data_IF_938550271026
#
_entry.id   IF_938550271026
#
_cell.length_a   1.000
_cell.length_b   1.000
_cell.length_c   1.000
_cell.angle_alpha   90.00
_cell.angle_beta   90.00
_cell.angle_gamma   90.00
#
_symmetry.space_group_name_H-M   'P 1'
#
loop_
_entity.id
_entity.type
_entity.pdbx_description
1 polymer ?
#
# COMPACT_ATOMS: atom_id res chain seq x y z
N UNK A 1 -5.68 -8.03 -12.81
CA UNK A 1 -4.75 -6.67 -14.06
C UNK A 1 -5.89 -5.77 -13.39
N UNK A 2 -5.34 -4.78 -13.49
CA UNK A 2 -5.85 -3.24 -12.99
C UNK A 2 -5.29 -2.15 -14.52
N UNK A 3 -5.02 -2.76 -15.89
CA UNK A 3 -4.57 -2.29 -16.92
C UNK A 3 -3.28 -1.15 -16.88
N UNK A 4 -2.99 -1.25 -15.75
CA UNK A 4 -1.08 -0.31 -15.90
C UNK A 4 -0.01 -0.19 -16.29
N UNK A 5 -0.30 -1.00 -17.69
CA UNK A 5 0.21 -1.85 -18.50
C UNK A 5 1.82 -1.63 -18.42
N UNK A 6 2.62 -1.96 -16.96
CA UNK A 6 3.82 -2.19 -16.72
C UNK A 6 4.41 -3.32 -17.81
N UNK A 7 3.45 -4.06 -17.62
CA UNK A 7 4.10 -5.52 -18.64
C UNK A 7 4.22 -5.21 -19.58
N UNK A 8 3.24 -5.00 -20.10
CA UNK A 8 3.28 -4.32 -22.08
C UNK A 8 4.87 -3.05 -21.95
N UNK A 9 5.11 -2.95 -21.00
CA UNK A 9 6.11 -1.53 -21.41
C UNK A 9 7.34 -2.41 -21.17
N UNK A 10 7.10 -3.27 -20.22
CA UNK A 10 8.33 -4.07 -20.45
C UNK A 10 9.01 -4.97 -20.81
N UNK A 11 7.88 -5.41 -21.87
CA UNK A 11 7.97 -6.41 -23.19
C UNK A 11 8.21 -5.84 -24.25
N UNK A 12 7.47 -4.58 -24.57
CA UNK A 12 8.32 -3.42 -25.35
C UNK A 12 10.26 -3.04 -25.81
N UNK A 13 10.31 -3.18 -23.91
CA UNK A 13 11.67 -2.93 -24.13
C UNK A 13 12.61 -4.29 -23.98
N UNK A 14 12.34 -5.76 -24.27
CA UNK A 14 12.88 -6.29 -24.22
C UNK A 14 13.18 -7.16 -22.86
N UNK A 15 12.84 -6.37 -21.89
CA UNK A 15 13.01 -6.57 -20.53
C UNK A 15 11.94 -7.83 -20.13
N UNK A 16 12.00 -8.50 -18.58
CA UNK A 16 11.35 -9.33 -18.09
C UNK A 16 10.31 -8.59 -17.61
N UNK A 17 9.08 -9.66 -18.47
CA UNK A 17 7.61 -8.69 -17.88
C UNK A 17 7.70 -8.70 -15.99
N UNK A 18 7.18 -7.76 -15.97
CA UNK A 18 6.74 -7.17 -14.20
C UNK A 18 4.99 -6.85 -14.25
N UNK A 19 4.74 -7.47 -13.14
CA UNK A 19 3.19 -6.59 -12.60
C UNK A 19 3.26 -6.31 -11.05
N UNK A 20 2.68 -5.01 -11.02
CA UNK A 20 2.27 -4.69 -10.08
C UNK A 20 1.40 -5.10 -9.11
N UNK A 21 0.57 -5.89 -9.25
CA UNK A 21 -0.25 -6.63 -8.55
C UNK A 21 0.26 -8.11 -8.24
N UNK A 22 1.45 -8.59 -9.19
CA UNK A 22 1.31 -9.88 -9.01
C UNK A 22 2.87 -10.14 -8.83
N UNK A 23 3.66 -10.04 -7.98
CA UNK A 23 4.86 -10.47 -8.03
C UNK A 23 5.99 -11.70 -8.26
N UNK A 24 4.79 -12.97 -9.37
CA UNK A 24 5.74 -14.05 -8.98
C UNK A 24 5.83 -13.75 -10.95
N UNK A 25 5.00 -12.82 -11.25
CA UNK A 25 5.06 -12.88 -13.13
C UNK A 25 6.57 -12.99 -13.47
N UNK A 26 6.69 -13.69 -14.68
CA UNK A 26 8.06 -14.30 -14.89
C UNK A 26 9.31 -14.22 -14.21
N UNK A 27 8.49 -15.11 -13.06
CA UNK A 27 9.59 -15.55 -11.95
C UNK A 27 9.08 -17.13 -11.66
N UNK A 28 8.21 -17.72 -11.82
CA UNK A 28 7.62 -19.31 -12.10
C UNK A 28 8.46 -20.25 -11.61
N UNK A 29 9.65 -19.62 -13.09
CA UNK A 29 10.87 -20.57 -13.30
C UNK A 29 11.62 -21.05 -12.09
N UNK A 30 11.27 -20.27 -11.44
CA UNK A 30 11.89 -20.58 -9.92
C UNK A 30 11.69 -21.20 -8.89
N UNK A 31 12.83 -22.14 -8.55
CA UNK A 31 12.04 -23.03 -7.54
C UNK A 31 12.27 -22.48 -6.05
N UNK A 32 11.57 -22.97 -5.34
CA UNK A 32 10.93 -22.63 -4.12
C UNK A 32 10.73 -21.06 -3.85
N UNK A 33 10.90 -20.07 -4.82
CA UNK A 33 10.46 -18.43 -4.63
C UNK A 33 9.17 -18.06 -5.43
N UNK A 34 8.14 -17.94 -4.19
CA UNK A 34 6.85 -18.11 -4.18
C UNK A 34 6.32 -16.82 -3.72
N UNK A 35 6.78 -15.24 -3.87
CA UNK A 35 6.31 -14.32 -3.19
C UNK A 35 4.97 -14.47 -2.57
N UNK A 36 3.85 -14.79 -3.51
CA UNK A 36 2.69 -14.57 -3.42
C UNK A 36 1.98 -15.66 -2.26
N UNK A 37 2.97 -16.75 -1.88
CA UNK A 37 3.09 -17.98 -1.08
C UNK A 37 3.54 -17.59 0.22
N UNK A 38 2.88 -16.52 1.33
CA UNK A 38 3.48 -16.50 2.18
C UNK A 38 3.52 -17.95 3.59
N UNK A 39 4.53 -18.06 3.80
CA UNK A 39 5.09 -19.00 4.83
C UNK A 39 4.31 -18.92 6.27
N UNK A 40 3.23 -20.15 6.90
CA UNK A 40 2.96 -19.62 8.66
C UNK A 40 4.30 -19.29 9.20
N UNK A 41 4.59 -18.10 10.35
CA UNK A 41 5.64 -17.89 10.68
C UNK A 41 5.41 -19.45 12.08
N UNK A 42 6.33 -20.24 12.53
CA UNK A 42 6.70 -21.23 13.29
C UNK A 42 6.78 -20.82 14.61
N UNK A 43 7.04 -19.29 15.03
CA UNK A 43 7.29 -18.68 15.74
C UNK A 43 6.20 -18.20 17.07
N UNK A 44 6.16 -17.03 18.26
CA UNK A 44 5.40 -16.74 18.51
C UNK A 44 4.60 -15.80 17.60
N UNK A 45 3.12 -15.67 18.17
CA UNK A 45 2.20 -14.60 17.31
C UNK A 45 2.24 -13.11 18.17
N UNK A 46 2.84 -12.16 17.35
CA UNK A 46 3.06 -11.19 17.55
C UNK A 46 2.23 -10.33 16.76
N UNK A 47 1.62 -8.86 17.44
CA UNK A 47 0.90 -8.45 17.47
C UNK A 47 1.73 -7.09 16.45
N UNK A 48 0.84 -6.39 15.43
CA UNK A 48 1.06 -5.26 15.19
C UNK A 48 0.18 -4.03 14.85
N UNK A 49 0.75 -3.03 15.03
CA UNK A 49 -0.25 -1.83 14.67
C UNK A 49 0.34 -1.36 13.63
N UNK A 50 -0.81 -0.89 12.36
CA UNK A 50 -0.46 -0.33 11.43
C UNK A 50 -1.10 0.99 11.17
N UNK A 51 -0.91 2.31 10.86
CA UNK A 51 -1.26 3.20 10.77
C UNK A 51 -1.40 4.22 9.03
N UNK A 52 -2.50 3.91 8.92
CA UNK A 52 -2.83 4.46 7.48
C UNK A 52 -2.99 2.72 6.53
N UNK A 53 -4.33 2.72 6.10
CA UNK A 53 -5.06 1.89 4.51
C UNK A 53 -4.64 2.35 3.94
N UNK A 54 -4.05 2.79 3.06
CA UNK A 54 -3.62 2.60 1.41
C UNK A 54 -2.71 2.01 1.30
N UNK A 55 -2.18 1.51 -0.04
CA UNK A 55 -2.30 0.56 -0.29
C UNK A 55 -0.90 -0.67 -0.10
N UNK A 56 -0.05 -0.01 0.84
CA UNK A 56 1.02 -0.54 1.44
C UNK A 56 0.65 -0.76 2.55
N UNK A 57 -0.44 -0.35 3.43
CA UNK A 57 -0.48 -0.57 4.80
C UNK A 57 -1.37 -1.83 4.66
N UNK A 58 -2.33 -1.87 3.32
CA UNK A 58 -3.01 -2.88 3.33
C UNK A 58 -2.33 -4.13 2.54
N UNK A 59 -1.56 -4.14 2.00
CA UNK A 59 -0.47 -5.04 1.43
C UNK A 59 0.48 -5.53 2.62
N UNK A 60 1.04 -4.79 3.63
CA UNK A 60 1.43 -5.24 5.06
C UNK A 60 0.83 -6.22 5.95
N UNK A 61 -0.78 -5.60 6.11
CA UNK A 61 -1.54 -6.27 6.68
C UNK A 61 -1.92 -8.31 6.57
N UNK A 62 -2.11 -7.85 5.11
CA UNK A 62 -2.32 -9.38 4.15
C UNK A 62 -1.55 -10.30 4.45
N UNK A 63 -0.30 -9.79 4.35
CA UNK A 63 1.26 -10.25 4.43
C UNK A 63 1.04 -10.74 6.00
N UNK A 64 1.43 -9.89 6.84
CA UNK A 64 0.86 -10.52 8.41
C UNK A 64 0.08 -11.46 8.80
N UNK A 65 -1.21 -11.21 8.59
CA UNK A 65 -2.34 -11.95 8.37
C UNK A 65 -1.89 -13.37 7.87
N UNK A 66 -1.71 -13.48 6.57
CA UNK A 66 -1.17 -14.78 6.25
C UNK A 66 -0.24 -15.25 7.25
N UNK A 67 1.06 -14.84 7.64
CA UNK A 67 1.83 -15.18 8.08
C UNK A 67 1.45 -15.93 9.73
N UNK A 68 0.23 -15.50 9.74
CA UNK A 68 -0.41 -15.88 11.22
C UNK A 68 -0.13 -14.69 12.51
N UNK A 69 0.28 -13.88 12.35
CA UNK A 69 0.18 -12.37 13.37
C UNK A 69 -1.53 -12.13 13.46
N UNK A 70 -1.38 -10.72 14.46
CA UNK A 70 -2.43 -10.29 14.96
C UNK A 70 -2.05 -8.80 14.28
N UNK A 71 -3.23 -8.04 13.23
CA UNK A 71 -2.85 -6.61 12.96
C UNK A 71 -3.78 -6.15 13.34
N UNK A 72 -3.94 -4.90 13.51
CA UNK A 72 -4.58 -3.91 13.91
C UNK A 72 -4.53 -3.10 13.16
N UNK A 73 -5.35 -2.25 12.58
CA UNK A 73 -5.34 -1.01 11.43
C UNK A 73 -6.26 0.11 12.06
N UNK A 74 -5.11 1.22 11.64
CA UNK A 74 -5.85 2.22 12.22
C UNK A 74 -5.54 3.03 11.00
N UNK A 75 -7.26 3.55 10.21
CA UNK A 75 -7.31 4.62 9.42
C UNK A 75 -7.95 5.77 9.94
N UNK A 76 -7.55 7.45 9.05
CA UNK A 76 -7.78 8.69 9.55
C UNK A 76 -9.27 8.99 8.79
N UNK A 77 -9.24 8.21 7.40
CA UNK A 77 -10.16 8.47 7.01
C UNK A 77 -11.58 7.38 7.08
N UNK A 78 -12.78 8.00 6.62
CA UNK A 78 -13.94 6.74 6.49
C UNK A 78 -13.62 5.39 6.14
N UNK A 79 -13.12 5.58 5.10
CA UNK A 79 -12.46 4.00 4.02
C UNK A 79 -11.01 3.88 3.76
N UNK A 80 -10.87 2.34 3.63
CA UNK A 80 -9.73 1.86 3.74
C UNK A 80 -8.86 2.33 1.90
N UNK A 81 -7.65 2.37 1.12
CA UNK A 81 -7.29 2.11 0.19
C UNK A 81 -6.53 3.82 -0.03
N UNK A 82 -6.81 5.02 0.84
CA UNK A 82 -5.89 6.13 0.86
C UNK A 82 -6.06 6.55 -0.53
N UNK A 83 -4.94 6.68 -1.11
CA UNK A 83 -4.69 7.55 -2.62
C UNK A 83 -5.62 6.86 -3.91
N UNK A 84 -5.15 5.60 -3.58
CA UNK A 84 -5.95 4.56 -4.69
C UNK A 84 -7.48 4.81 -4.84
N UNK A 85 -8.55 5.54 -4.09
CA UNK A 85 -9.99 5.31 -4.57
C UNK A 85 -9.87 6.56 -4.93
N UNK A 86 -9.23 7.64 -4.69
CA UNK A 86 -9.51 9.03 -5.68
C UNK A 86 -8.50 9.05 -7.13
N UNK A 87 -8.15 7.90 -6.88
CA UNK A 87 -7.36 7.73 -8.47
C UNK A 87 -8.21 7.01 -9.15
N UNK A 88 -8.96 6.01 -8.72
CA UNK A 88 -9.52 4.79 -9.62
C UNK A 88 -11.02 5.78 -10.32
N UNK A 89 -11.55 6.79 -9.11
CA UNK A 89 -12.55 8.05 -9.43
C UNK A 89 -12.02 8.37 -10.97
N UNK A 90 -11.00 8.53 -11.96
CA UNK A 90 -10.36 9.24 -12.63
C UNK A 90 -11.03 8.16 -13.72
N UNK A 91 -10.90 9.03 -14.83
CA UNK A 91 -11.34 8.03 -16.27
C UNK A 91 -10.72 7.30 -16.96
N UNK A 92 -11.19 6.23 -17.04
CA UNK A 92 -10.16 5.03 -17.84
C UNK A 92 -9.10 4.69 -16.36
N UNK A 93 -9.57 5.22 -15.06
CA UNK A 93 -8.92 4.15 -13.72
C UNK A 93 -9.62 3.66 -13.15
N UNK A 94 -10.57 2.93 -12.98
CA UNK A 94 -12.05 2.23 -12.38
C UNK A 94 -11.24 1.09 -12.11
N UNK A 95 -10.53 0.07 -12.97
CA UNK A 95 -10.18 -0.82 -12.30
C UNK A 95 -8.84 -0.44 -11.43
N UNK A 96 -8.33 -0.09 -11.00
CA UNK A 96 -7.24 0.35 -9.89
C UNK A 96 -7.85 0.16 -8.74
N UNK A 97 -9.20 0.39 -8.43
CA UNK A 97 -9.85 -0.02 -6.69
C UNK A 97 -9.82 -1.33 -6.96
N UNK A 98 -9.30 -1.93 -7.52
CA UNK A 98 -9.09 -3.58 -7.20
C UNK A 98 -8.09 -3.86 -6.26
N UNK A 99 -7.25 -2.55 -6.48
CA UNK A 99 -5.80 -2.88 -5.62
C UNK A 99 -6.11 -2.76 -3.91
N UNK A 100 -7.05 -1.78 -3.80
CA UNK A 100 -7.47 -2.26 -2.35
C UNK A 100 -8.63 -3.20 -2.13
N UNK A 101 -9.69 -3.64 -2.81
CA UNK A 101 -10.86 -4.42 -2.88
C UNK A 101 -9.96 -6.27 -2.75
N UNK A 102 -9.27 -6.41 -3.44
CA UNK A 102 -8.33 -7.59 -3.35
C UNK A 102 -7.79 -7.66 -1.91
N UNK A 103 -7.39 -6.66 -1.19
CA UNK A 103 -6.73 -7.18 -0.30
C UNK A 103 -7.67 -6.91 1.13
N UNK A 104 -8.82 -6.01 1.15
CA UNK A 104 -9.88 -6.03 1.73
C UNK A 104 -10.25 -7.11 1.79
N UNK A 105 -10.70 -7.82 0.81
CA UNK A 105 -11.32 -9.36 0.60
C UNK A 105 -10.44 -10.17 1.74
N UNK A 106 -8.70 -9.98 1.80
CA UNK A 106 -7.90 -11.26 2.30
C UNK A 106 -7.79 -10.95 3.29
N UNK A 107 -7.82 -9.52 3.99
CA UNK A 107 -7.63 -9.07 5.77
C UNK A 107 -9.53 -9.41 6.31
N UNK A 108 -10.33 -9.09 5.86
CA UNK A 108 -11.60 -9.51 6.00
C UNK A 108 -11.58 -10.64 6.18
N UNK A 109 -11.31 -11.94 5.40
CA UNK A 109 -11.53 -13.45 5.95
C UNK A 109 -10.11 -13.86 7.13
N UNK A 110 -9.83 -12.97 8.09
CA UNK A 110 -9.11 -13.30 8.67
C UNK A 110 -9.66 -12.80 10.18
N UNK A 111 -9.64 -14.18 11.31
CA UNK A 111 -10.03 -13.26 12.28
C UNK A 111 -9.18 -13.06 13.19
N UNK A 112 -7.75 -12.73 12.92
CA UNK A 112 -7.13 -11.66 13.46
C UNK A 112 -6.60 -10.39 13.12
N UNK A 113 -7.51 -10.16 12.34
CA UNK A 113 -7.56 -8.29 11.82
C UNK A 113 -8.72 -7.50 12.63
N UNK A 114 -8.31 -6.43 12.80
CA UNK A 114 -9.39 -5.09 12.90
C UNK A 114 -8.85 -3.74 12.46
N UNK A 115 -10.04 -3.42 11.67
CA UNK A 115 -10.09 -1.89 11.31
C UNK A 115 -10.41 -0.41 11.77
N UNK A 116 -9.70 0.12 12.46
CA UNK A 116 -10.33 1.09 13.06
C UNK A 116 -10.79 2.34 12.18
N UNK A 117 -11.51 2.62 11.40
CA UNK A 117 -11.90 4.06 10.50
C UNK A 117 -11.71 5.28 11.39
N UNK A 118 -11.60 6.62 10.39
CA UNK A 118 -11.94 7.30 11.24
C UNK A 118 -10.76 7.18 12.92
N UNK A 119 -10.06 7.02 12.93
CA UNK A 119 -8.94 6.62 13.98
C UNK A 119 -7.93 7.11 13.61
N UNK A 120 -7.54 8.94 13.25
CA UNK A 120 -6.68 9.69 13.24
C UNK A 120 -5.77 9.38 14.81
N UNK A 121 -4.37 8.91 14.75
CA UNK A 121 -3.63 8.93 16.22
C UNK A 121 -3.02 9.76 16.26
N UNK A 122 -2.86 9.79 17.50
CA UNK A 122 -1.51 10.89 18.04
C UNK A 122 -0.52 10.26 18.27
N UNK A 123 0.78 10.58 18.48
CA UNK A 123 2.04 10.22 19.30
C UNK A 123 1.67 9.50 20.37
N UNK A 124 0.53 10.42 21.52
CA UNK A 124 0.47 10.01 22.30
C UNK A 124 -0.64 8.58 22.49
N UNK A 125 -1.80 8.09 21.78
CA UNK A 125 -2.18 6.66 21.23
C UNK A 125 -1.53 6.27 20.81
N UNK A 126 -0.37 6.06 20.11
CA UNK A 126 0.13 5.22 19.97
C UNK A 126 1.23 4.87 20.33
N UNK A 127 2.16 5.65 21.24
CA UNK A 127 2.80 4.93 22.83
C UNK A 127 1.79 4.12 23.53
N UNK A 128 0.59 4.39 23.64
CA UNK A 128 0.23 3.64 25.24
C UNK A 128 -0.84 2.70 23.86
N UNK A 129 -1.19 2.49 22.75
CA UNK A 129 -1.33 1.04 21.90
C UNK A 129 -0.59 -0.36 22.48
N UNK A 130 -0.76 -0.90 23.08
CA UNK A 130 -0.46 -2.22 23.13
C UNK A 130 0.27 -3.06 22.22
N UNK A 131 1.01 -3.02 21.40
CA UNK A 131 1.31 -3.77 19.73
C UNK A 131 3.05 -4.03 20.25
N UNK A 132 2.98 -5.01 19.66
CA UNK A 132 4.68 -5.65 19.59
C UNK A 132 5.52 -4.78 18.35
N UNK A 133 4.93 -4.50 17.82
CA UNK A 133 5.44 -3.36 16.50
C UNK A 133 4.58 -2.99 15.73
N UNK A 134 4.79 -1.63 15.52
CA UNK A 134 4.24 -0.48 14.77
C UNK A 134 4.96 -0.26 13.85
N UNK A 135 3.90 -0.04 12.57
CA UNK A 135 4.35 -0.22 11.36
C UNK A 135 3.43 1.60 10.46
N UNK A 136 4.04 2.79 10.22
CA UNK A 136 3.79 3.55 9.69
C UNK A 136 3.55 4.00 7.75
N UNK A 137 2.31 3.89 7.64
CA UNK A 137 1.98 3.28 6.23
C UNK A 137 1.08 4.80 5.73
N UNK A 138 1.33 6.04 6.63
CA UNK A 138 0.29 7.38 6.49
C UNK A 138 0.80 7.84 5.17
N UNK A 139 1.45 7.33 4.18
CA UNK A 139 2.06 7.77 2.51
C UNK A 139 2.31 9.10 2.68
N UNK A 140 2.11 9.94 1.66
CA UNK A 140 2.90 11.27 1.34
C UNK A 140 2.45 11.97 0.51
N UNK A 141 2.45 12.98 0.76
CA UNK A 141 1.86 13.78 -0.58
C UNK A 141 2.93 14.67 -1.25
N UNK A 142 2.04 15.45 -2.82
CA UNK A 142 3.31 15.99 -3.73
C UNK A 142 3.66 17.34 -2.92
N UNK A 143 5.09 17.80 -2.94
CA UNK A 143 5.53 18.85 -3.41
C UNK A 143 5.30 20.04 -4.21
N UNK A 144 5.35 20.94 -3.46
CA UNK A 144 4.47 22.11 -4.12
C UNK A 144 6.22 23.38 -4.29
N UNK A 145 6.94 22.87 -3.77
CA UNK A 145 7.97 23.81 -4.20
C UNK A 145 9.36 23.51 -5.33
N UNK A 146 8.42 22.73 -6.42
CA UNK A 146 9.31 22.44 -7.38
C UNK A 146 10.15 21.27 -7.48
N UNK A 147 10.77 20.90 -5.97
CA UNK A 147 11.93 19.87 -5.77
C UNK A 147 11.23 18.76 -6.05
N UNK A 148 12.23 17.93 -6.83
CA UNK A 148 12.56 16.64 -7.64
C UNK A 148 13.70 16.05 -7.99
N UNK A 149 13.28 15.03 -8.37
CA UNK A 149 14.84 13.78 -8.82
C UNK A 149 15.63 14.76 -9.62
N UNK A 150 14.68 15.98 -10.67
CA UNK A 150 15.38 16.44 -11.57
C UNK A 150 15.84 17.54 -11.76
N UNK A 151 15.15 18.18 -10.42
CA UNK A 151 15.72 19.98 -9.90
C UNK A 151 15.93 19.20 -8.58
N UNK A 152 17.00 19.50 -7.97
CA UNK A 152 17.27 19.41 -6.39
C UNK A 152 17.21 21.01 -5.72
N UNK A 153 16.25 22.01 -6.50
CA UNK A 153 16.53 22.64 -5.83
C UNK A 153 15.35 23.85 -5.72
N UNK A 154 15.10 24.30 -4.71
CA UNK A 154 13.20 25.38 -4.30
C UNK A 154 13.37 26.29 -5.46
N UNK A 155 12.08 26.44 -6.38
CA UNK A 155 11.76 27.38 -6.84
C UNK A 155 10.75 28.36 -6.66
N UNK A 156 11.26 29.50 -6.65
CA UNK A 156 10.04 30.40 -6.48
C UNK A 156 8.78 30.09 -7.18
N UNK A 157 7.73 30.26 -7.02
CA UNK A 157 6.71 29.61 -8.09
C UNK A 157 5.99 30.94 -7.74
N UNK A 158 6.02 32.05 -7.51
CA UNK A 158 5.06 32.93 -7.07
C UNK A 158 4.44 33.86 -8.43
N UNK A 159 4.96 33.18 -9.67
CA UNK A 159 4.07 33.63 -10.74
C UNK A 159 3.59 32.24 -12.07
N UNK A 160 3.36 31.06 -11.55
CA UNK A 160 3.00 30.11 -11.57
C UNK A 160 1.76 29.63 -11.21
N UNK A 161 0.56 28.68 -12.01
CA UNK A 161 -0.30 28.19 -10.98
C UNK A 161 0.09 27.01 -11.22
N UNK A 162 0.60 26.64 -9.72
CA UNK A 162 0.93 24.84 -9.60
C UNK A 162 0.43 23.80 -8.90
N UNK A 163 -0.38 23.33 -9.68
CA UNK A 163 -1.04 21.79 -9.44
C UNK A 163 -0.29 21.13 -8.86
N UNK A 164 -0.92 19.88 -8.27
CA UNK A 164 -0.16 18.96 -7.94
C UNK A 164 -1.62 17.94 -7.53
N UNK A 165 -1.46 16.64 -8.38
CA UNK A 165 -2.30 15.47 -7.89
C UNK A 165 -3.17 15.25 -6.67
N UNK A 166 -2.69 15.70 -5.84
CA UNK A 166 -3.54 15.89 -4.26
C UNK A 166 -4.93 16.56 -4.15
#
# INVERSE_FOLDING_TARGET
CIGCNICVSMDGYGLPIRCTQNPTISEEWRRKWHPEIVSKTKKTQDSFLIIGSGPSGLECARVLLKAGHKVTIAEAEKEAGGRIVKEASLPGLGEWIRVRDYRMNEINQSSNSEIYYSSRLSASDIKNFEADNIIFATGSYWRRDGVGSSNPHSCSLDHFNLYTPD
#
